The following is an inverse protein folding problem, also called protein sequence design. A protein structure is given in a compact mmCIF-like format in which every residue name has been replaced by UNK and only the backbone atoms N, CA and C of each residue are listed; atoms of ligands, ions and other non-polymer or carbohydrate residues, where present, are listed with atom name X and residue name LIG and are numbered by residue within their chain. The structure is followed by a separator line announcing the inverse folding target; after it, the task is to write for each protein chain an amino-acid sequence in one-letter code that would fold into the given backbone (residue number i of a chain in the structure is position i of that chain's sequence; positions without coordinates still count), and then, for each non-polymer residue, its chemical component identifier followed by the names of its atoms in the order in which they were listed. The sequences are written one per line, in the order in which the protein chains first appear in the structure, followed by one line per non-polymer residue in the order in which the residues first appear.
data_IF_760694495518
#
_entry.id   IF_760694495518
#
_cell.length_a   1.000
_cell.length_b   1.000
_cell.length_c   1.000
_cell.angle_alpha   90.00
_cell.angle_beta   90.00
_cell.angle_gamma   90.00
#
_symmetry.space_group_name_H-M   'P 1'
#
loop_
_entity.id
_entity.type
_entity.pdbx_description
1 polymer ?
#
# COMPACT_ATOMS: atom_id res chain seq x y z
N UNK A 1 -24.23 25.45 -50.40
CA UNK A 1 -23.17 25.45 -49.37
C UNK A 1 -24.24 26.07 -48.10
N UNK A 2 -24.90 25.83 -47.04
CA UNK A 2 -25.04 26.49 -45.75
C UNK A 2 -25.11 25.96 -44.53
N UNK A 3 -25.13 25.51 -43.44
CA UNK A 3 -25.76 25.73 -42.00
C UNK A 3 -25.67 24.09 -41.62
N UNK A 4 -24.39 24.26 -41.18
CA UNK A 4 -24.25 23.51 -40.02
C UNK A 4 -22.71 23.85 -39.38
N UNK A 5 -22.80 24.81 -38.74
CA UNK A 5 -21.81 25.54 -37.89
C UNK A 5 -22.17 26.90 -36.91
N UNK A 6 -23.21 26.55 -36.28
CA UNK A 6 -23.43 27.49 -35.30
C UNK A 6 -24.09 27.26 -34.10
N UNK A 7 -23.95 26.15 -33.01
CA UNK A 7 -24.96 26.13 -31.81
C UNK A 7 -23.79 25.04 -31.04
N UNK A 8 -23.23 26.27 -29.94
CA UNK A 8 -22.28 25.85 -28.98
C UNK A 8 -20.99 26.43 -28.30
N UNK A 9 -21.89 27.92 -28.06
CA UNK A 9 -21.07 28.95 -27.14
C UNK A 9 -22.01 30.02 -26.30
N UNK A 10 -22.70 29.31 -25.36
CA UNK A 10 -23.47 30.08 -24.15
C UNK A 10 -23.77 29.08 -22.82
N UNK A 11 -22.89 29.37 -22.14
CA UNK A 11 -22.96 29.45 -20.30
C UNK A 11 -22.12 28.87 -20.17
N UNK A 12 -21.13 29.94 -19.70
CA UNK A 12 -20.56 30.78 -18.48
C UNK A 12 -20.98 31.91 -17.94
N UNK A 13 -20.72 32.14 -16.81
CA UNK A 13 -21.44 33.48 -16.07
C UNK A 13 -22.17 33.52 -15.18
N UNK A 14 -22.71 33.01 -14.05
CA UNK A 14 -23.56 33.07 -12.93
C UNK A 14 -23.49 32.26 -11.88
N UNK A 15 -23.30 32.30 -10.89
CA UNK A 15 -23.74 32.61 -9.63
C UNK A 15 -22.58 32.66 -8.25
N UNK A 16 -22.48 34.01 -7.81
CA UNK A 16 -21.73 34.74 -7.00
C UNK A 16 -22.38 35.98 -6.55
N UNK A 17 -22.54 35.52 -5.64
CA UNK A 17 -23.59 36.91 -4.89
C UNK A 17 -24.81 36.85 -4.48
N UNK A 18 -24.73 36.36 -3.12
CA UNK A 18 -26.35 36.68 -2.40
C UNK A 18 -25.43 36.85 -0.85
N UNK A 19 -25.27 37.73 -0.49
CA UNK A 19 -24.80 38.04 1.24
C UNK A 19 -26.12 38.57 1.42
N UNK A 20 -26.54 38.13 2.71
CA UNK A 20 -27.52 38.87 3.58
C UNK A 20 -26.79 38.27 5.37
N UNK A 21 -27.09 39.40 5.84
CA UNK A 21 -26.44 39.92 7.39
C UNK A 21 -27.51 39.18 8.50
N UNK A 22 -26.81 38.85 9.03
CA UNK A 22 -27.17 38.82 10.55
C UNK A 22 -26.55 38.84 11.99
N UNK A 23 -26.36 39.40 12.73
CA UNK A 23 -25.48 39.83 13.64
C UNK A 23 -26.16 39.93 14.90
N UNK A 24 -26.45 38.74 15.51
CA UNK A 24 -26.57 39.04 17.71
C UNK A 24 -26.34 38.13 18.39
N UNK A 25 -25.53 38.16 19.54
CA UNK A 25 -26.03 37.64 20.78
C UNK A 25 -24.81 36.84 21.64
N UNK A 26 -23.39 36.86 21.77
CA UNK A 26 -23.14 36.37 23.11
C UNK A 26 -23.22 35.24 23.70
N UNK A 27 -22.06 34.92 24.86
CA UNK A 27 -20.88 34.61 24.37
C UNK A 27 -20.10 33.41 25.06
N UNK A 28 -19.24 33.21 25.15
CA UNK A 28 -18.39 32.53 26.02
C UNK A 28 -17.02 32.93 26.59
N UNK A 29 -16.94 32.71 28.05
CA UNK A 29 -16.55 33.39 29.42
C UNK A 29 -14.90 33.02 28.98
N UNK A 30 -14.46 34.19 29.18
CA UNK A 30 -12.83 34.33 29.95
C UNK A 30 -12.53 33.85 31.39
N UNK A 31 -12.13 32.88 31.83
CA UNK A 31 -11.49 32.61 33.30
C UNK A 31 -10.05 33.40 33.25
N UNK A 32 -9.81 33.85 34.28
CA UNK A 32 -8.60 35.10 34.50
C UNK A 32 -7.81 33.59 35.26
N UNK A 33 -6.51 33.61 34.88
CA UNK A 33 -5.49 33.36 36.02
C UNK A 33 -4.64 34.72 36.12
N UNK A 34 -4.47 35.17 37.42
CA UNK A 34 -3.87 36.07 38.08
C UNK A 34 -3.02 35.55 38.55
N UNK A 35 -1.73 36.22 38.18
CA UNK A 35 -0.55 36.57 39.40
C UNK A 35 -0.16 37.46 39.18
N UNK A 36 0.01 38.97 39.99
CA UNK A 36 0.78 39.86 39.89
C UNK A 36 1.14 39.24 41.15
N UNK A 37 2.98 39.51 41.47
CA UNK A 37 3.44 40.07 42.48
C UNK A 37 4.93 40.65 42.14
N UNK A 38 5.29 41.89 42.72
CA UNK A 38 5.83 43.27 42.34
C UNK A 38 7.38 43.36 42.03
N UNK A 39 7.96 43.55 42.21
CA UNK A 39 9.19 45.00 42.13
C UNK A 39 10.31 44.32 43.12
N UNK A 40 11.42 44.56 42.95
CA UNK A 40 12.49 45.50 43.05
C UNK A 40 13.71 45.19 42.18
N UNK A 41 14.68 45.99 41.16
CA UNK A 41 16.15 45.97 41.65
C UNK A 41 16.72 46.44 40.14
N UNK A 42 16.82 47.31 39.57
CA UNK A 42 18.19 48.07 38.87
C UNK A 42 19.32 48.03 39.79
N UNK A 43 20.84 48.57 39.36
CA UNK A 43 21.56 48.89 38.19
C UNK A 43 21.80 48.68 36.86
N UNK A 44 21.93 48.78 35.71
CA UNK A 44 22.72 50.15 35.01
C UNK A 44 24.19 49.67 34.88
N UNK A 45 24.68 49.95 33.74
CA UNK A 45 26.15 50.05 33.17
C UNK A 45 26.73 49.39 32.46
N UNK A 46 27.97 48.98 31.51
CA UNK A 46 28.32 50.58 30.51
C UNK A 46 28.51 49.91 28.98
N UNK A 47 28.69 51.16 28.03
CA UNK A 47 29.03 51.61 27.06
C UNK A 47 29.70 50.34 26.44
N UNK A 48 29.79 50.48 24.53
CA UNK A 48 30.11 52.18 23.97
C UNK A 48 29.36 51.79 22.55
N UNK A 49 29.06 53.13 21.79
CA UNK A 49 28.68 52.86 20.60
C UNK A 49 28.88 54.69 20.23
N UNK A 50 29.80 54.84 19.08
CA UNK A 50 30.04 55.91 18.05
C UNK A 50 31.32 55.63 17.26
N UNK A 51 31.41 55.94 16.33
CA UNK A 51 30.60 56.83 15.29
C UNK A 51 31.35 57.00 13.60
N UNK A 52 30.57 57.15 12.77
CA UNK A 52 30.33 57.77 11.72
C UNK A 52 31.22 57.88 10.56
N UNK A 53 30.90 58.01 8.72
CA UNK A 53 29.51 58.36 8.27
C UNK A 53 29.53 58.05 6.88
N UNK A 54 27.96 57.93 6.23
CA UNK A 54 27.85 58.49 4.98
C UNK A 54 28.57 58.97 3.71
N UNK A 55 27.95 57.93 2.52
CA UNK A 55 28.31 58.51 1.31
C UNK A 55 27.29 58.23 0.75
N UNK A 56 26.64 59.45 -0.24
CA UNK A 56 25.62 59.34 -1.23
C UNK A 56 25.32 58.17 -2.53
N UNK A 57 24.18 57.47 -2.87
CA UNK A 57 23.36 58.01 -3.95
C UNK A 57 24.32 58.27 -5.21
N UNK A 58 23.87 57.76 -6.68
CA UNK A 58 22.69 57.33 -6.82
C UNK A 58 22.93 56.00 -8.92
N UNK A 59 21.96 55.67 -8.48
CA UNK A 59 20.93 55.27 -10.07
C UNK A 59 21.65 53.99 -10.68
N UNK A 60 21.20 53.07 -10.76
CA UNK A 60 20.75 52.77 -12.03
C UNK A 60 19.43 51.04 -12.36
N UNK A 61 18.10 51.43 -13.05
CA UNK A 61 17.56 50.48 -13.67
C UNK A 61 17.62 49.32 -13.21
N UNK A 62 16.28 48.93 -12.85
CA UNK A 62 15.93 47.02 -13.04
C UNK A 62 14.43 47.04 -13.44
N UNK A 63 14.33 46.79 -14.87
CA UNK A 63 13.31 46.44 -16.11
C UNK A 63 12.35 45.21 -15.30
N UNK A 64 11.74 45.23 -15.12
CA UNK A 64 10.25 44.19 -14.83
C UNK A 64 10.13 42.98 -16.44
N UNK A 65 10.13 42.17 -15.97
CA UNK A 65 9.91 40.98 -17.02
C UNK A 65 9.22 39.88 -16.25
N UNK A 66 7.58 40.02 -16.33
CA UNK A 66 6.32 39.33 -16.51
C UNK A 66 7.10 37.43 -15.96
N UNK A 67 7.08 36.71 -14.92
CA UNK A 67 6.66 35.25 -14.87
C UNK A 67 5.75 34.93 -15.48
N UNK A 68 5.31 34.06 -16.33
CA UNK A 68 4.17 33.26 -16.95
C UNK A 68 4.25 31.94 -15.47
N UNK A 69 3.08 32.17 -15.15
CA UNK A 69 2.62 30.90 -14.25
C UNK A 69 2.34 29.62 -15.27
N UNK A 70 3.03 28.64 -15.56
CA UNK A 70 2.44 27.46 -15.66
C UNK A 70 1.83 26.86 -14.74
N UNK A 71 1.19 27.05 -14.56
CA UNK A 71 -0.06 26.24 -13.61
C UNK A 71 -0.17 24.49 -13.78
N UNK A 72 0.79 23.83 -13.02
CA UNK A 72 1.69 22.15 -13.32
C UNK A 72 0.13 21.42 -13.25
N UNK A 73 -0.40 20.94 -14.26
CA UNK A 73 -1.82 20.03 -13.48
C UNK A 73 -1.43 18.87 -13.03
N UNK A 74 -0.09 18.36 -12.47
CA UNK A 74 0.02 17.08 -11.71
C UNK A 74 -0.47 16.33 -10.70
N UNK A 75 -0.81 17.09 -10.24
CA UNK A 75 -1.29 16.70 -9.03
C UNK A 75 -3.42 15.95 -9.04
N UNK A 76 -3.94 16.66 -10.61
CA UNK A 76 -5.61 16.31 -10.89
C UNK A 76 -5.24 15.12 -11.63
N UNK A 77 -4.60 14.66 -12.57
CA UNK A 77 -4.47 13.62 -12.91
C UNK A 77 -4.91 12.11 -12.54
N UNK A 78 -4.01 12.20 -11.35
CA UNK A 78 -4.25 11.15 -9.95
C UNK A 78 -5.69 10.65 -9.37
N UNK A 79 -6.58 12.01 -9.70
CA UNK A 79 -7.83 11.90 -9.16
C UNK A 79 -9.30 11.72 -10.00
N UNK A 80 -8.72 11.62 -11.58
CA UNK A 80 -9.31 11.45 -12.73
C UNK A 80 -10.06 10.16 -13.43
N UNK A 81 -8.62 9.11 -13.22
CA UNK A 81 -8.81 8.09 -14.21
C UNK A 81 -9.84 6.98 -14.09
N UNK A 82 -10.71 7.20 -13.02
CA UNK A 82 -11.72 6.08 -12.78
C UNK A 82 -13.19 6.07 -13.15
N UNK A 83 -13.42 7.57 -13.70
CA UNK A 83 -14.72 7.60 -14.42
C UNK A 83 -14.58 7.38 -15.95
N UNK A 84 -15.07 6.29 -16.43
CA UNK A 84 -16.16 6.54 -17.62
C UNK A 84 -16.75 5.13 -18.22
N UNK A 85 -17.95 5.05 -17.98
CA UNK A 85 -18.90 3.51 -18.95
C UNK A 85 -18.80 1.85 -19.25
N UNK A 86 -19.93 1.72 -18.37
CA UNK A 86 -20.96 1.32 -19.39
C UNK A 86 -21.90 -0.23 -18.86
N UNK A 87 -22.64 0.24 -18.62
CA UNK A 87 -24.26 -0.67 -18.38
C UNK A 87 -24.48 -1.98 -19.27
N UNK A 88 -24.44 -3.20 -19.21
CA UNK A 88 -25.67 -3.94 -19.86
C UNK A 88 -25.52 -5.37 -19.37
N UNK A 89 -26.18 -6.25 -18.90
CA UNK A 89 -26.80 -6.75 -18.65
C UNK A 89 -27.46 -7.92 -17.56
N UNK A 90 -28.81 -8.08 -17.65
CA UNK A 90 -29.13 -9.47 -16.76
C UNK A 90 -29.80 -10.44 -17.26
N UNK A 91 -29.56 -11.89 -16.58
CA UNK A 91 -30.81 -12.55 -16.07
C UNK A 91 -29.77 -13.83 -15.26
N UNK A 92 -30.47 -13.88 -14.04
CA UNK A 92 -31.41 -15.01 -13.36
C UNK A 92 -30.31 -16.10 -13.69
N UNK A 93 -30.64 -17.61 -12.75
CA UNK A 93 -30.58 -17.76 -11.71
C UNK A 93 -30.47 -18.82 -11.23
N UNK A 94 -30.78 -18.69 -9.70
CA UNK A 94 -30.92 -20.13 -8.37
C UNK A 94 -30.93 -21.34 -8.42
N UNK A 95 -29.84 -22.12 -7.89
CA UNK A 95 -30.53 -23.56 -7.10
C UNK A 95 -29.54 -23.72 -6.44
N UNK A 96 -28.93 -23.51 -5.21
CA UNK A 96 -29.44 -24.83 -4.44
C UNK A 96 -29.01 -26.09 -3.92
N UNK A 97 -28.55 -26.65 -3.52
CA UNK A 97 -28.78 -26.88 -1.99
C UNK A 97 -27.44 -27.63 -1.56
N UNK A 98 -28.06 -27.70 -0.25
CA UNK A 98 -27.02 -28.41 1.46
C UNK A 98 -26.72 -29.69 1.23
N UNK A 99 -25.38 -30.16 2.04
CA UNK A 99 -25.54 -31.17 2.62
C UNK A 99 -24.32 -31.39 3.55
N UNK A 100 -24.74 -31.81 5.31
CA UNK A 100 -24.06 -31.83 5.99
C UNK A 100 -23.33 -33.13 6.32
N UNK A 101 -22.28 -33.07 7.35
CA UNK A 101 -21.96 -34.68 7.85
C UNK A 101 -20.59 -34.36 8.73
N UNK A 102 -21.11 -34.29 10.12
CA UNK A 102 -20.20 -33.84 11.11
C UNK A 102 -19.69 -35.26 11.88
N UNK A 103 -18.38 -35.84 12.05
CA UNK A 103 -18.19 -36.90 12.99
C UNK A 103 -16.85 -36.54 13.76
N UNK A 104 -17.10 -36.37 15.23
CA UNK A 104 -16.34 -36.19 15.90
C UNK A 104 -15.47 -36.98 16.57
N UNK A 105 -13.78 -37.35 16.41
CA UNK A 105 -13.20 -38.32 17.45
C UNK A 105 -11.94 -37.02 18.14
N UNK A 106 -12.42 -37.87 19.52
CA UNK A 106 -11.47 -37.63 20.50
C UNK A 106 -9.76 -38.44 20.49
N UNK A 107 -9.20 -37.55 20.67
CA UNK A 107 -7.43 -38.34 20.24
C UNK A 107 -7.09 -37.87 21.37
N UNK A 108 -6.81 -39.59 22.69
CA UNK A 108 -6.20 -39.44 23.98
C UNK A 108 -4.46 -39.59 23.04
N UNK A 109 -3.48 -38.20 23.95
CA UNK A 109 -2.20 -38.16 23.68
C UNK A 109 -1.36 -38.93 24.84
N UNK A 110 -0.52 -40.02 24.52
CA UNK A 110 0.49 -40.79 25.11
C UNK A 110 1.89 -39.68 24.77
N UNK A 111 2.81 -40.35 25.15
CA UNK A 111 4.15 -39.67 25.76
C UNK A 111 4.66 -39.55 24.20
N UNK A 112 4.57 -38.03 23.52
CA UNK A 112 5.21 -37.94 22.19
C UNK A 112 6.42 -37.87 21.85
N UNK A 113 7.37 -38.94 20.84
CA UNK A 113 8.53 -38.96 20.11
C UNK A 113 8.45 -36.90 19.22
N UNK A 114 9.58 -36.49 19.67
CA UNK A 114 9.57 -35.41 19.40
C UNK A 114 9.29 -35.25 17.32
N UNK A 115 9.59 -36.25 16.48
CA UNK A 115 9.58 -36.30 15.39
C UNK A 115 7.72 -36.38 15.01
N UNK A 116 7.11 -37.26 16.05
CA UNK A 116 5.65 -37.15 15.76
C UNK A 116 4.94 -36.12 15.84
N UNK A 117 5.86 -35.58 17.20
CA UNK A 117 4.93 -33.75 17.16
C UNK A 117 4.93 -33.33 16.27
N UNK A 118 6.07 -32.73 15.46
CA UNK A 118 6.43 -32.26 13.83
C UNK A 118 5.15 -32.44 13.33
N UNK A 119 5.41 -33.86 12.70
CA UNK A 119 4.33 -34.34 11.86
C UNK A 119 2.91 -34.00 11.73
N UNK A 120 2.65 -34.49 13.08
CA UNK A 120 1.17 -34.00 13.92
C UNK A 120 1.14 -32.52 13.80
N UNK A 121 1.57 -31.21 14.30
CA UNK A 121 1.64 -29.85 13.72
C UNK A 121 2.04 -29.46 12.14
N UNK A 122 2.60 -29.82 11.63
CA UNK A 122 2.45 -29.87 10.37
C UNK A 122 1.13 -30.24 9.18
N UNK A 123 0.65 -31.71 10.11
CA UNK A 123 -0.40 -31.82 9.53
C UNK A 123 -1.65 -31.11 9.88
N UNK A 124 -1.51 -30.72 11.71
CA UNK A 124 -2.78 -30.11 11.76
C UNK A 124 -2.65 -28.55 11.31
N UNK A 125 -1.44 -27.89 10.93
CA UNK A 125 -1.18 -26.85 10.17
C UNK A 125 -1.79 -27.11 8.33
N UNK A 126 -1.71 -28.31 8.01
CA UNK A 126 -1.98 -28.45 6.65
C UNK A 126 -3.43 -28.08 6.25
N UNK A 127 -4.19 -28.10 7.62
CA UNK A 127 -5.98 -27.89 7.81
C UNK A 127 -6.27 -25.95 7.88
N UNK A 128 -4.90 -25.65 8.64
CA UNK A 128 -5.36 -24.11 9.00
C UNK A 128 -4.88 -23.41 7.72
N UNK A 129 -5.34 -22.11 7.56
CA UNK A 129 -4.87 -21.34 6.47
C UNK A 129 -3.73 -20.42 6.89
N UNK A 130 -2.88 -20.20 6.36
CA UNK A 130 -1.41 -19.10 6.96
C UNK A 130 -2.17 -17.60 6.43
N UNK A 131 -2.23 -16.74 7.32
CA UNK A 131 -2.02 -14.89 7.23
C UNK A 131 -0.65 -14.50 7.17
N UNK A 132 -1.34 -13.34 6.03
CA UNK A 132 0.79 -12.70 5.77
C UNK A 132 0.29 -11.16 6.24
N UNK A 133 0.54 -10.67 7.29
CA UNK A 133 0.89 -9.85 7.97
C UNK A 133 2.00 -8.86 7.30
N UNK A 134 1.67 -7.83 6.20
CA UNK A 134 2.68 -7.36 5.26
C UNK A 134 2.56 -5.89 5.55
N UNK A 135 4.15 -5.53 5.98
CA UNK A 135 4.66 -4.08 6.48
C UNK A 135 4.32 -3.15 5.01
N UNK A 136 3.51 -1.93 5.51
CA UNK A 136 3.21 -0.98 4.23
C UNK A 136 4.43 -0.12 4.26
N UNK A 137 4.71 -0.02 2.89
CA UNK A 137 5.82 0.95 2.09
C UNK A 137 7.09 1.04 2.94
N UNK A 138 7.65 -0.22 3.14
CA UNK A 138 8.83 -0.11 3.68
C UNK A 138 10.21 0.60 2.79
N UNK A 139 10.48 1.86 2.89
CA UNK A 139 10.89 2.25 2.11
C UNK A 139 12.79 2.59 2.66
N UNK A 140 12.90 2.11 4.09
CA UNK A 140 14.12 2.39 4.64
C UNK A 140 14.76 0.58 5.00
N UNK A 141 16.06 0.28 4.93
CA UNK A 141 16.76 -0.42 5.85
C UNK A 141 16.13 -0.63 7.33
N UNK A 142 16.01 0.52 7.93
CA UNK A 142 15.40 0.61 9.50
C UNK A 142 14.55 0.13 9.52
N UNK A 143 13.35 0.68 8.76
CA UNK A 143 12.14 0.67 8.51
C UNK A 143 11.27 -1.08 8.19
N UNK A 144 12.22 -1.27 7.79
CA UNK A 144 12.17 -2.88 7.53
C UNK A 144 12.75 -4.02 8.80
N UNK A 145 14.08 -3.36 9.53
CA UNK A 145 14.53 -4.03 10.52
C UNK A 145 13.33 -3.72 11.42
N UNK A 146 12.34 -2.36 11.76
CA UNK A 146 11.35 -2.34 12.54
C UNK A 146 10.29 -3.16 12.42
N UNK A 147 9.79 -3.68 10.89
CA UNK A 147 8.71 -4.15 10.54
C UNK A 147 8.83 -6.12 10.97
N UNK A 148 10.38 -6.43 10.28
CA UNK A 148 10.38 -7.74 11.26
C UNK A 148 10.57 -7.76 12.53
N UNK A 149 11.35 -6.80 13.47
CA UNK A 149 10.53 -6.80 15.05
C UNK A 149 9.80 -6.80 15.02
N UNK A 150 8.66 -6.31 14.66
CA UNK A 150 7.05 -5.76 14.97
C UNK A 150 6.54 -7.62 14.81
N UNK A 151 7.01 -8.28 13.61
CA UNK A 151 6.52 -9.64 13.73
C UNK A 151 5.73 -10.06 12.33
N UNK A 152 5.73 -8.81 11.31
CA UNK A 152 5.83 -8.94 10.36
C UNK A 152 6.30 -10.29 9.18
N UNK A 153 5.52 -11.10 8.41
CA UNK A 153 6.27 -11.82 7.75
C UNK A 153 5.85 -11.73 6.25
N UNK A 154 5.82 -10.74 5.87
CA UNK A 154 5.76 -9.87 4.17
C UNK A 154 6.25 -8.50 4.46
N UNK A 155 6.86 -7.98 3.10
CA UNK A 155 6.95 -6.79 2.76
C UNK A 155 6.29 -6.10 2.31
N UNK A 156 6.02 -4.84 1.89
CA UNK A 156 5.54 -4.24 0.81
C UNK A 156 6.66 -2.91 0.54
N UNK A 157 7.05 -3.13 -0.48
CA UNK A 157 8.47 -2.12 -0.99
C UNK A 157 7.66 -1.36 -2.32
N UNK A 158 7.33 -0.06 -1.87
CA UNK A 158 7.33 0.68 -3.01
C UNK A 158 8.82 0.25 -4.34
N UNK A 159 8.88 0.75 -5.82
CA UNK A 159 9.91 0.21 -6.57
C UNK A 159 9.95 1.49 -7.47
N UNK A 160 10.58 2.49 -7.78
CA UNK A 160 10.86 3.25 -8.72
C UNK A 160 12.11 3.03 -9.21
N UNK A 161 12.28 3.21 -10.54
CA UNK A 161 13.75 3.71 -11.21
C UNK A 161 13.77 4.93 -11.40
N UNK A 162 15.50 5.17 -11.33
CA UNK A 162 15.78 6.29 -11.19
C UNK A 162 17.06 6.91 -12.19
N UNK A 163 17.30 7.93 -12.99
CA UNK A 163 18.39 7.74 -13.72
C UNK A 163 18.93 9.38 -13.59
N UNK A 164 18.25 10.21 -12.97
CA UNK A 164 18.53 11.71 -12.82
C UNK A 164 19.07 12.26 -11.28
N UNK A 165 19.54 13.37 -10.87
CA UNK A 165 19.40 14.23 -9.62
C UNK A 165 20.70 13.04 -9.01
N UNK A 166 21.57 12.51 -9.65
CA UNK A 166 22.61 11.87 -9.33
C UNK A 166 22.40 10.61 -8.57
N UNK A 167 21.31 9.86 -8.91
CA UNK A 167 20.35 8.22 -8.75
C UNK A 167 20.54 7.78 -10.36
N UNK A 168 20.78 6.89 -9.80
CA UNK A 168 20.93 5.26 -10.77
C UNK A 168 20.66 4.32 -10.02
N UNK A 169 19.29 3.82 -11.27
CA UNK A 169 19.12 2.60 -10.39
C UNK A 169 17.55 2.58 -9.45
N UNK A 170 17.04 1.32 -8.93
CA UNK A 170 15.84 1.14 -8.38
C UNK A 170 16.69 1.58 -7.47
N UNK A 171 15.11 2.44 -6.49
CA UNK A 171 15.08 2.86 -5.34
C UNK A 171 13.91 2.45 -4.47
N UNK A 172 13.72 1.97 -3.36
CA UNK A 172 12.78 1.82 -2.51
C UNK A 172 12.02 3.66 -2.52
N UNK A 173 10.73 3.62 -3.37
CA UNK A 173 10.37 5.01 -3.22
C UNK A 173 8.81 5.21 -3.96
N UNK A 174 8.08 5.66 -3.26
CA UNK A 174 6.74 5.68 -3.63
C UNK A 174 5.91 6.59 -4.67
N UNK A 175 6.57 7.57 -4.46
CA UNK A 175 6.31 9.17 -5.04
C UNK A 175 7.06 9.79 -5.82
N UNK A 176 8.50 9.22 -6.22
CA UNK A 176 9.23 9.75 -7.57
C UNK A 176 9.66 11.41 -7.36
N UNK A 177 9.41 11.94 -6.38
CA UNK A 177 10.19 12.94 -5.87
C UNK A 177 11.25 13.46 -5.60
N UNK A 178 12.31 14.48 -5.80
CA UNK A 178 13.67 14.54 -5.55
C UNK A 178 13.99 14.30 -3.88
N UNK A 179 13.46 13.92 -3.18
CA UNK A 179 12.85 13.89 -1.70
C UNK A 179 12.83 12.84 -1.07
N UNK A 180 12.03 11.92 -2.13
CA UNK A 180 11.32 10.38 -1.33
C UNK A 180 11.90 9.69 -1.79
N UNK A 181 12.96 8.68 -2.60
CA UNK A 181 13.63 7.95 -1.99
C UNK A 181 14.24 7.52 -1.03
N UNK A 182 13.78 5.99 -0.25
CA UNK A 182 14.46 5.36 0.51
C UNK A 182 15.86 4.96 0.13
N UNK A 183 16.10 3.84 0.52
CA UNK A 183 17.20 3.23 0.14
C UNK A 183 17.71 2.11 -1.32
N UNK A 184 19.05 2.16 -1.98
CA UNK A 184 18.16 1.11 -3.15
C UNK A 184 18.04 0.12 -2.91
N UNK A 185 17.24 -0.50 -3.44
CA UNK A 185 17.26 -1.55 -4.04
C UNK A 185 18.06 -3.01 -3.74
N UNK A 186 18.81 -2.75 -4.14
CA UNK A 186 19.81 -3.65 -4.11
C UNK A 186 20.76 -3.69 -2.27
N UNK A 187 20.91 -2.48 -1.68
CA UNK A 187 20.94 -2.78 -0.09
C UNK A 187 19.78 -3.11 0.63
N UNK A 188 18.85 -2.84 0.32
CA UNK A 188 17.35 -3.00 0.78
C UNK A 188 17.55 -4.54 0.57
N UNK A 189 17.64 -5.33 -0.32
CA UNK A 189 17.68 -6.80 -0.45
C UNK A 189 18.61 -7.42 0.21
N UNK A 190 19.40 -6.85 0.49
CA UNK A 190 21.16 -7.48 1.10
C UNK A 190 20.43 -7.37 2.70
N UNK A 191 19.73 -6.36 3.09
CA UNK A 191 19.58 -6.33 4.45
C UNK A 191 18.83 -7.23 5.11
N UNK A 192 17.66 -7.63 4.01
CA UNK A 192 16.62 -8.63 3.86
C UNK A 192 17.68 -9.82 3.73
N UNK A 193 18.41 -10.36 2.75
CA UNK A 193 19.03 -11.59 2.96
C UNK A 193 19.74 -11.53 4.53
N UNK A 194 20.18 -10.64 5.10
CA UNK A 194 20.91 -10.94 6.39
C UNK A 194 20.19 -10.85 7.61
N UNK A 195 18.54 -10.66 7.36
CA UNK A 195 17.47 -11.06 8.33
C UNK A 195 17.51 -12.34 8.40
N UNK A 196 17.41 -12.76 7.10
CA UNK A 196 16.75 -13.92 6.30
C UNK A 196 17.85 -15.13 7.14
N UNK A 197 19.49 -15.25 6.93
CA UNK A 197 20.51 -15.56 7.27
C UNK A 197 20.35 -15.87 8.70
N UNK A 198 20.28 -14.72 10.19
CA UNK A 198 20.15 -14.59 11.12
C UNK A 198 18.63 -15.13 11.70
N UNK A 199 17.66 -16.16 10.66
CA UNK A 199 16.73 -16.85 11.53
C UNK A 199 15.68 -16.04 11.29
N UNK A 200 15.31 -14.59 10.79
CA UNK A 200 14.54 -14.19 10.88
C UNK A 200 13.10 -14.16 9.66
N UNK A 201 11.41 -14.27 10.08
CA UNK A 201 10.70 -14.39 8.81
C UNK A 201 10.27 -13.50 8.09
N UNK A 202 10.95 -14.19 6.99
CA UNK A 202 10.58 -12.85 6.10
C UNK A 202 9.80 -13.37 4.24
N UNK A 203 8.96 -14.15 4.55
CA UNK A 203 8.32 -15.34 3.59
C UNK A 203 8.33 -14.38 2.00
N UNK A 204 7.90 -13.51 2.34
CA UNK A 204 8.08 -12.39 0.41
C UNK A 204 7.92 -11.53 0.69
N UNK A 205 8.39 -10.85 -0.28
CA UNK A 205 8.51 -9.33 -0.94
C UNK A 205 7.51 -8.84 -1.93
N UNK A 206 6.63 -8.26 -1.50
CA UNK A 206 5.94 -7.23 -2.49
C UNK A 206 6.37 -6.22 -3.41
N UNK A 207 7.11 -6.03 -4.28
CA UNK A 207 7.57 -5.43 -5.00
C UNK A 207 6.44 -4.05 -6.14
N UNK A 208 5.79 -3.27 -5.10
CA UNK A 208 4.98 -2.68 -5.57
C UNK A 208 5.37 -1.34 -6.99
N UNK A 209 5.14 -1.77 -7.93
CA UNK A 209 6.24 -1.18 -9.22
C UNK A 209 5.41 0.14 -9.40
N UNK A 210 6.02 1.32 -8.81
CA UNK A 210 5.96 2.27 -9.34
C UNK A 210 6.35 2.99 -10.89
N UNK A 211 5.62 3.41 -12.33
CA UNK A 211 5.88 3.34 -13.39
C UNK A 211 6.70 2.55 -14.04
N UNK A 212 6.94 1.22 -14.10
CA UNK A 212 8.24 0.32 -14.32
C UNK A 212 8.45 0.11 -15.96
N UNK A 213 7.65 0.79 -17.02
CA UNK A 213 8.08 1.23 -17.94
C UNK A 213 8.61 2.91 -18.24
N UNK A 214 9.02 3.48 -17.47
CA UNK A 214 9.63 5.06 -17.55
C UNK A 214 10.55 4.75 -17.60
N UNK A 215 11.70 3.80 -16.68
CA UNK A 215 12.96 3.04 -16.86
C UNK A 215 13.70 1.80 -17.83
N UNK A 216 13.72 1.85 -18.90
CA UNK A 216 14.01 1.43 -20.23
C UNK A 216 15.36 0.59 -20.64
N UNK A 217 16.23 0.72 -19.92
CA UNK A 217 17.68 0.48 -20.28
C UNK A 217 18.84 -0.24 -19.30
N UNK A 218 19.44 -1.00 -19.46
CA UNK A 218 20.47 -1.03 -18.70
C UNK A 218 20.28 -1.71 -17.82
N UNK A 219 21.11 -2.38 -16.59
CA UNK A 219 20.77 -2.62 -15.22
C UNK A 219 19.98 -2.18 -14.07
N UNK A 220 19.31 -0.57 -14.88
CA UNK A 220 17.91 -0.13 -14.44
C UNK A 220 16.68 -0.32 -14.57
N UNK A 221 16.65 -1.49 -15.57
CA UNK A 221 15.24 -1.82 -16.42
C UNK A 221 14.67 -2.85 -15.28
N UNK A 222 13.72 -3.53 -15.40
CA UNK A 222 12.82 -4.41 -14.73
C UNK A 222 13.81 -5.55 -14.64
N UNK A 223 14.32 -5.94 -15.91
CA UNK A 223 15.17 -7.25 -15.82
C UNK A 223 16.01 -6.75 -14.39
N UNK A 224 16.95 -5.75 -14.49
CA UNK A 224 17.83 -5.66 -13.62
C UNK A 224 17.32 -5.94 -12.22
N UNK A 225 16.06 -5.19 -11.76
CA UNK A 225 15.39 -5.47 -10.72
C UNK A 225 15.22 -6.66 -10.03
N UNK A 226 14.38 -7.49 -10.97
CA UNK A 226 14.49 -8.90 -11.22
C UNK A 226 15.33 -9.75 -10.48
N UNK A 227 16.59 -9.58 -11.41
CA UNK A 227 17.78 -10.23 -11.28
C UNK A 227 18.55 -9.81 -9.94
N UNK A 228 18.32 -8.46 -9.28
CA UNK A 228 18.34 -8.09 -8.15
C UNK A 228 17.85 -9.31 -7.02
N UNK A 229 16.78 -9.34 -7.09
CA UNK A 229 15.72 -10.14 -6.42
C UNK A 229 16.05 -11.19 -6.17
N UNK A 230 16.14 -11.94 -7.33
CA UNK A 230 16.91 -13.24 -7.99
C UNK A 230 18.25 -13.97 -7.30
N UNK A 231 19.09 -12.39 -7.06
CA UNK A 231 20.42 -12.72 -6.56
C UNK A 231 20.42 -12.91 -4.96
N UNK A 232 19.83 -11.68 -4.35
CA UNK A 232 19.16 -11.65 -3.13
C UNK A 232 18.47 -12.15 -2.16
N UNK A 233 17.49 -12.26 -2.35
CA UNK A 233 16.39 -12.43 -1.95
C UNK A 233 15.77 -13.91 -2.21
N UNK A 234 15.92 -14.91 -3.06
CA UNK A 234 15.18 -16.26 -3.74
C UNK A 234 16.27 -17.40 -3.38
N UNK A 235 17.87 -17.05 -2.89
CA UNK A 235 18.53 -18.55 -2.53
C UNK A 235 18.17 -18.46 -1.05
N UNK A 236 17.26 -17.34 -0.24
CA UNK A 236 17.02 -17.35 1.07
C UNK A 236 15.71 -17.89 0.93
N UNK A 237 15.21 -18.26 0.84
CA UNK A 237 13.86 -18.54 0.45
C UNK A 237 13.09 -17.48 0.59
N UNK A 238 13.35 -16.29 0.42
CA UNK A 238 12.31 -15.06 0.07
C UNK A 238 11.69 -14.73 -0.92
N UNK A 239 10.20 -14.79 -0.86
CA UNK A 239 9.76 -14.96 -2.48
C UNK A 239 9.45 -13.77 -3.24
N UNK A 240 9.05 -13.11 -4.32
CA UNK A 240 8.68 -11.72 -5.21
C UNK A 240 7.77 -11.85 -5.28
N UNK A 241 6.77 -11.12 -4.89
CA UNK A 241 5.41 -10.58 -5.84
C UNK A 241 5.46 -9.61 -6.51
N UNK A 242 5.54 -9.33 -7.63
CA UNK A 242 5.38 -8.06 -8.66
C UNK A 242 4.25 -7.41 -8.88
N UNK A 243 4.09 -5.83 -8.28
CA UNK A 243 2.83 -6.07 -7.96
C UNK A 243 2.38 -4.25 -8.91
N UNK A 244 1.33 -4.71 -9.80
CA UNK A 244 1.05 -3.89 -11.00
C UNK A 244 -0.43 -3.43 -10.44
N UNK A 245 -0.09 -2.00 -10.66
CA UNK A 245 -1.56 -1.17 -11.30
C UNK A 245 -1.95 -1.60 -12.69
N UNK A 246 -3.28 -1.88 -12.90
CA UNK A 246 -4.21 -2.33 -14.11
C UNK A 246 -3.24 -1.34 -14.98
N UNK A 247 -3.43 -0.13 -15.12
CA UNK A 247 -2.57 1.12 -16.29
C UNK A 247 -1.14 0.38 -16.42
N UNK A 248 -0.20 -0.46 -16.39
CA UNK A 248 0.83 -0.48 -16.54
C UNK A 248 0.39 -2.40 -16.86
N UNK A 249 0.01 -2.93 -16.59
CA UNK A 249 -0.48 -4.75 -17.21
C UNK A 249 -0.18 -5.30 -19.02
N UNK A 250 -0.56 -3.93 -19.38
CA UNK A 250 -0.24 -3.90 -21.36
C UNK A 250 1.07 -3.44 -21.44
N UNK A 251 1.81 -3.13 -20.36
CA UNK A 251 2.84 -2.54 -20.60
C UNK A 251 4.40 -3.63 -20.95
N UNK A 252 5.48 -2.88 -21.21
CA UNK A 252 6.37 -4.10 -21.19
C UNK A 252 6.80 -4.57 -20.07
N UNK A 253 7.22 -4.06 -19.20
CA UNK A 253 7.62 -4.49 -17.82
C UNK A 253 6.94 -5.70 -17.57
N UNK A 254 5.32 -5.46 -17.54
CA UNK A 254 4.55 -6.86 -17.53
C UNK A 254 5.03 -8.05 -18.11
N UNK A 255 5.05 -7.87 -19.42
CA UNK A 255 5.35 -8.86 -20.40
C UNK A 255 6.92 -9.16 -19.99
N UNK A 256 7.72 -8.88 -19.55
CA UNK A 256 9.16 -9.33 -19.57
C UNK A 256 9.06 -9.75 -17.70
N UNK A 257 8.11 -9.60 -16.76
CA UNK A 257 7.78 -10.45 -15.94
C UNK A 257 7.23 -11.47 -15.77
N UNK A 258 6.11 -11.58 -16.74
CA UNK A 258 5.42 -12.53 -16.95
C UNK A 258 6.09 -13.82 -17.98
N UNK A 259 7.00 -13.17 -18.56
CA UNK A 259 7.76 -14.30 -19.65
C UNK A 259 8.89 -15.10 -19.09
N UNK A 260 9.63 -14.36 -17.85
CA UNK A 260 10.41 -14.93 -17.25
C UNK A 260 10.43 -15.70 -15.63
N UNK A 261 9.09 -15.46 -15.23
CA UNK A 261 8.77 -15.69 -13.52
C UNK A 261 9.48 -16.95 -13.67
N UNK A 262 9.92 -17.11 -11.94
CA UNK A 262 10.46 -18.30 -11.95
C UNK A 262 9.32 -19.30 -10.56
N UNK A 263 9.49 -20.12 -10.25
CA UNK A 263 8.29 -20.53 -8.91
C UNK A 263 8.54 -19.60 -8.03
N UNK A 264 9.59 -18.88 -7.05
CA UNK A 264 9.90 -18.07 -6.21
C UNK A 264 9.02 -16.70 -6.73
N UNK A 265 8.32 -16.29 -7.65
CA UNK A 265 8.13 -15.05 -8.63
C UNK A 265 6.34 -15.55 -8.38
N UNK A 266 5.74 -14.22 -8.12
CA UNK A 266 4.32 -14.33 -8.55
C UNK A 266 4.15 -12.74 -9.30
N UNK A 267 2.29 -12.59 -9.41
CA UNK A 267 2.38 -11.10 -9.67
C UNK A 267 0.97 -10.81 -9.23
N UNK A 268 0.98 -9.94 -8.45
CA UNK A 268 -0.17 -9.11 -8.29
C UNK A 268 -0.82 -8.30 -9.66
N UNK A 269 -2.18 -8.10 -9.61
CA UNK A 269 -2.49 -6.72 -10.09
C UNK A 269 -3.26 -5.85 -8.84
N UNK A 270 -3.47 -4.61 -8.80
CA UNK A 270 -3.99 -3.42 -7.92
C UNK A 270 -5.98 -3.55 -9.21
N UNK A 271 -6.68 -3.99 -8.53
CA UNK A 271 -8.36 -3.47 -9.72
C UNK A 271 -9.27 -4.60 -8.90
N UNK A 272 -10.22 -4.38 -9.02
CA UNK A 272 -11.64 -4.65 -8.92
C UNK A 272 -11.49 -6.30 -9.59
N UNK A 273 -11.88 -7.03 -8.64
CA UNK A 273 -11.54 -8.59 -8.53
C UNK A 273 -11.93 -9.12 -10.26
N UNK A 274 -12.92 -8.34 -11.14
CA UNK A 274 -13.45 -9.12 -12.06
C UNK A 274 -12.23 -8.68 -13.17
N UNK A 275 -11.62 -7.03 -13.44
CA UNK A 275 -11.03 -6.71 -13.92
C UNK A 275 -9.75 -7.02 -13.80
N UNK A 276 -8.90 -7.95 -12.68
CA UNK A 276 -7.81 -8.70 -12.58
C UNK A 276 -7.80 -10.20 -13.06
N UNK A 277 -9.13 -10.15 -13.03
CA UNK A 277 -9.05 -11.74 -13.71
C UNK A 277 -8.94 -11.36 -15.43
N UNK A 278 -9.53 -10.70 -15.50
CA UNK A 278 -9.76 -10.28 -17.62
C UNK A 278 -8.53 -9.83 -17.62
N UNK A 279 -7.59 -9.39 -16.55
CA UNK A 279 -5.89 -8.86 -16.79
C UNK A 279 -5.87 -10.03 -16.93
N UNK A 280 -5.46 -10.91 -16.41
CA UNK A 280 -4.80 -11.97 -16.07
C UNK A 280 -5.02 -13.21 -17.33
N UNK A 281 -6.28 -12.95 -17.60
CA UNK A 281 -7.03 -14.10 -19.15
C UNK A 281 -6.56 -13.42 -20.48
N UNK A 282 -6.14 -12.14 -20.74
CA UNK A 282 -5.70 -11.50 -21.85
C UNK A 282 -4.36 -11.21 -21.75
N UNK A 283 -3.86 -10.92 -20.34
CA UNK A 283 -2.37 -10.57 -20.57
C UNK A 283 -1.16 -10.86 -19.88
N UNK A 284 -1.57 -12.10 -18.83
CA UNK A 284 -1.12 -13.05 -17.78
C UNK A 284 -1.15 -14.23 -18.48
N UNK A 285 -1.32 -14.67 -19.78
CA UNK A 285 -1.51 -16.23 -19.64
C UNK A 285 -0.65 -17.13 -19.34
N UNK A 286 0.43 -17.18 -19.36
CA UNK A 286 1.61 -17.44 -18.99
C UNK A 286 1.79 -17.47 -17.88
N UNK A 287 1.28 -17.01 -16.62
CA UNK A 287 1.31 -17.30 -15.41
C UNK A 287 0.19 -18.06 -14.74
N UNK A 288 0.89 -18.95 -13.91
CA UNK A 288 -0.06 -19.88 -13.53
C UNK A 288 -1.11 -19.42 -12.48
N UNK A 289 -2.31 -20.03 -12.49
CA UNK A 289 -3.64 -19.16 -11.48
C UNK A 289 -2.99 -18.88 -10.22
N UNK A 290 -2.31 -20.40 -9.39
CA UNK A 290 -1.33 -20.29 -8.28
C UNK A 290 -0.38 -18.85 -7.96
N UNK A 291 0.11 -18.47 -8.79
CA UNK A 291 0.62 -17.33 -8.90
C UNK A 291 0.15 -16.01 -9.16
N UNK A 292 -1.25 -16.28 -9.64
CA UNK A 292 -1.88 -14.68 -9.87
C UNK A 292 -2.27 -14.09 -8.53
N UNK A 293 -2.00 -13.05 -8.15
CA UNK A 293 -2.66 -12.73 -6.97
C UNK A 293 -3.42 -11.11 -7.14
N UNK A 294 -4.72 -11.38 -6.61
CA UNK A 294 -5.75 -10.07 -6.61
C UNK A 294 -5.28 -9.07 -5.65
N UNK A 295 -4.93 -7.95 -5.95
CA UNK A 295 -5.22 -6.86 -4.39
C UNK A 295 -5.80 -5.37 -4.75
N UNK A 296 -6.43 -5.30 -3.89
CA UNK A 296 -7.11 -4.25 -3.75
C UNK A 296 -7.34 -3.42 -2.33
N UNK A 297 -8.22 -1.84 -2.35
CA UNK A 297 -7.46 -1.35 -1.29
C UNK A 297 -7.61 0.29 -1.50
N UNK A 298 -7.71 0.90 -0.17
CA UNK A 298 -7.63 2.02 -0.23
C UNK A 298 -6.36 2.77 0.90
N UNK A 299 -5.49 3.52 0.91
CA UNK A 299 -4.34 4.01 1.66
C UNK A 299 -5.50 4.37 2.75
N UNK A 300 -6.69 5.07 2.57
CA UNK A 300 -7.45 5.23 3.94
C UNK A 300 -8.48 3.93 4.14
N UNK A 301 -8.45 2.82 4.43
CA UNK A 301 -9.17 1.31 4.37
C UNK A 301 -10.72 1.84 5.02
N UNK A 302 -11.11 2.85 5.51
CA UNK A 302 -12.21 2.84 6.02
C UNK A 302 -13.27 3.58 5.48
N UNK A 303 -12.65 4.67 4.28
CA UNK A 303 -13.40 4.94 3.25
C UNK A 303 -14.00 3.86 1.85
N UNK A 304 -15.12 4.56 1.77
CA UNK A 304 -15.77 3.60 0.86
C UNK A 304 -15.36 1.75 1.22
N UNK A 305 -15.16 1.48 2.26
CA UNK A 305 -15.12 0.38 2.61
C UNK A 305 -16.26 -0.98 2.17
N UNK A 306 -17.63 -0.42 2.65
CA UNK A 306 -18.43 -1.15 2.77
C UNK A 306 -18.85 -2.07 3.59
N UNK A 307 -20.49 -3.18 3.46
CA UNK A 307 -20.61 -3.91 4.38
C UNK A 307 -20.10 -5.61 4.37
N UNK A 308 -19.39 -5.65 2.76
CA UNK A 308 -19.14 -6.82 1.91
C UNK A 308 -20.16 -8.03 1.21
N UNK A 309 -21.26 -7.19 1.34
CA UNK A 309 -22.97 -7.31 0.81
C UNK A 309 -23.36 -6.81 -0.54
N UNK A 310 -22.71 -5.45 -0.77
CA UNK A 310 -22.84 -4.75 -1.31
C UNK A 310 -22.32 -5.71 -3.19
N UNK A 311 -23.12 -5.51 -3.82
CA UNK A 311 -22.89 -5.85 -5.75
C UNK A 311 -21.70 -5.67 -5.77
N UNK A 312 -20.82 -4.60 -5.93
CA UNK A 312 -19.26 -3.76 -6.30
C UNK A 312 -18.90 -2.57 -5.38
N UNK A 313 -18.23 -2.21 -6.13
CA UNK A 313 -17.25 -0.83 -5.79
C UNK A 313 -16.62 -1.15 -4.70
N UNK A 314 -17.45 -1.27 -3.37
CA UNK A 314 -16.77 -1.13 -2.04
C UNK A 314 -15.47 -2.08 -1.56
N UNK A 315 -14.22 -1.88 -1.18
CA UNK A 315 -13.76 -2.17 -0.38
C UNK A 315 -13.74 -4.00 -0.14
N UNK A 316 -14.40 -3.86 0.68
CA UNK A 316 -14.74 -4.97 1.14
C UNK A 316 -15.44 -6.12 0.50
N UNK A 317 -15.95 -5.48 -0.73
CA UNK A 317 -17.21 -6.42 -1.79
C UNK A 317 -16.31 -6.95 -2.48
N UNK A 318 -15.16 -6.33 -3.02
CA UNK A 318 -14.29 -6.29 -4.27
C UNK A 318 -13.23 -7.46 -3.59
N UNK A 319 -12.53 -7.05 -2.43
CA UNK A 319 -12.07 -8.15 -1.78
C UNK A 319 -12.41 -9.68 -1.51
N UNK A 320 -13.85 -9.61 -0.98
CA UNK A 320 -14.58 -10.91 -1.10
C UNK A 320 -15.32 -11.65 -2.52
N UNK A 321 -14.58 -10.72 -3.37
CA UNK A 321 -15.35 -11.17 -4.79
C UNK A 321 -13.86 -11.67 -5.57
N UNK A 322 -12.79 -11.44 -5.17
CA UNK A 322 -11.61 -11.59 -5.57
C UNK A 322 -10.99 -13.32 -4.75
N UNK A 323 -11.79 -13.03 -2.98
CA UNK A 323 -12.05 -14.66 -2.50
C UNK A 323 -12.72 -15.55 -2.92
N UNK A 324 -13.60 -15.58 -3.45
CA UNK A 324 -14.62 -16.14 -4.26
C UNK A 324 -13.50 -16.83 -5.56
N UNK A 325 -13.47 -15.90 -6.23
CA UNK A 325 -12.51 -15.72 -7.43
C UNK A 325 -11.63 -16.91 -6.95
N UNK A 326 -10.59 -16.92 -6.26
CA UNK A 326 -9.65 -17.68 -5.38
C UNK A 326 -10.15 -19.46 -4.99
N UNK A 327 -11.03 -19.27 -4.15
CA UNK A 327 -11.47 -20.36 -3.71
C UNK A 327 -12.08 -21.38 -4.95
N UNK A 328 -12.50 -20.33 -6.50
CA UNK A 328 -12.60 -21.36 -7.63
C UNK A 328 -11.41 -21.45 -8.08
N UNK A 329 -10.17 -21.38 -7.72
CA UNK A 329 -9.23 -21.13 -8.67
C UNK A 329 -8.15 -20.18 -9.44
N UNK A 330 -8.68 -19.13 -9.61
CA UNK A 330 -8.97 -18.17 -10.66
C UNK A 330 -7.32 -17.07 -9.95
N UNK A 331 -7.51 -17.27 -9.08
CA UNK A 331 -6.10 -16.64 -8.34
C UNK A 331 -5.79 -17.84 -6.97
N UNK A 332 -4.52 -17.39 -7.21
CA UNK A 332 -4.11 -17.92 -5.96
C UNK A 332 -3.79 -17.20 -4.33
N UNK A 333 -3.94 -15.99 -4.31
CA UNK A 333 -4.05 -15.25 -3.38
C UNK A 333 -4.57 -14.22 -3.34
N UNK A 334 -5.46 -13.50 -2.68
CA UNK A 334 -5.95 -12.07 -2.26
C UNK A 334 -5.62 -11.34 -0.82
N UNK A 335 -5.20 -10.31 -1.67
CA UNK A 335 -4.07 -9.54 -0.10
C UNK A 335 -5.37 -7.66 -0.15
N UNK A 336 -5.58 -7.14 0.69
CA UNK A 336 -6.22 -6.21 1.18
C UNK A 336 -5.20 -5.19 2.05
N UNK A 337 -5.35 -3.71 1.57
CA UNK A 337 -4.36 -2.50 2.33
C UNK A 337 -5.74 -1.20 2.41
N UNK A 338 -5.45 -0.35 3.25
CA UNK A 338 -4.15 -0.17 4.06
C UNK A 338 -4.78 -0.34 5.06
N UNK A 339 -4.46 -1.14 5.94
CA UNK A 339 -4.83 -1.28 7.41
C UNK A 339 -4.10 -0.12 8.37
N UNK A 340 -4.78 0.74 9.31
CA UNK A 340 -4.19 1.55 9.87
C UNK A 340 -4.59 0.98 11.25
N UNK A 341 -3.71 1.84 12.67
CA UNK A 341 -3.98 1.91 14.22
C UNK A 341 -5.72 2.27 13.89
N UNK A 342 -6.60 0.95 15.16
CA UNK A 342 -7.35 1.31 15.50
C UNK A 342 -8.83 0.49 14.46
N UNK A 343 -8.39 -0.46 13.96
CA UNK A 343 -9.07 -1.05 12.77
C UNK A 343 -9.56 -2.27 12.84
N UNK A 344 -9.52 -2.71 14.01
CA UNK A 344 -9.67 -4.38 14.37
C UNK A 344 -10.91 -4.77 13.94
N UNK A 345 -12.08 -4.16 13.56
CA UNK A 345 -13.46 -4.16 13.04
C UNK A 345 -13.04 -4.60 11.32
N UNK A 346 -12.15 -3.82 10.59
CA UNK A 346 -11.93 -3.93 9.05
C UNK A 346 -11.29 -4.68 9.18
N UNK A 347 -10.29 -5.57 9.88
CA UNK A 347 -9.56 -6.58 9.72
C UNK A 347 -10.12 -7.83 10.34
N UNK A 348 -11.05 -7.69 11.23
CA UNK A 348 -12.16 -9.19 12.03
C UNK A 348 -13.04 -9.09 10.07
N UNK A 349 -13.47 -8.43 9.37
CA UNK A 349 -14.21 -8.21 8.45
C UNK A 349 -13.78 -8.44 7.04
N UNK A 350 -12.43 -8.28 6.89
CA UNK A 350 -11.93 -8.44 5.90
C UNK A 350 -10.85 -10.34 5.93
N UNK A 351 -10.47 -10.64 6.83
CA UNK A 351 -10.41 -12.08 6.81
C UNK A 351 -11.03 -12.99 7.36
N UNK A 352 -12.52 -12.43 8.27
CA UNK A 352 -13.78 -13.84 8.26
C UNK A 352 -14.38 -13.47 6.82
N UNK A 353 -14.79 -12.27 6.15
CA UNK A 353 -16.07 -12.39 5.52
C UNK A 353 -15.84 -12.31 4.15
N UNK A 354 -14.36 -11.11 3.76
CA UNK A 354 -14.14 -10.86 2.69
C UNK A 354 -13.09 -12.42 2.27
N UNK A 355 -12.37 -13.40 3.48
CA UNK A 355 -11.63 -13.97 3.39
C UNK A 355 -9.83 -14.01 2.39
N UNK A 356 -9.71 -12.86 2.77
CA UNK A 356 -8.50 -12.28 2.14
C UNK A 356 -7.09 -12.97 2.90
N UNK A 357 -6.24 -13.63 2.03
CA UNK A 357 -4.89 -13.80 2.80
C UNK A 357 -4.03 -13.31 3.72
N UNK A 358 -4.60 -11.60 3.48
CA UNK A 358 -3.58 -10.98 4.14
C UNK A 358 -3.74 -9.87 3.77
N UNK A 359 -3.06 -8.92 4.47
CA UNK A 359 -3.68 -7.52 4.69
C UNK A 359 -2.32 -6.54 4.89
N UNK A 360 -2.15 -5.45 3.90
CA UNK A 360 -1.22 -4.23 3.97
C UNK A 360 -1.46 -3.39 5.74
N UNK A 361 -0.26 -3.31 6.16
CA UNK A 361 -0.78 -2.53 7.41
C UNK A 361 0.60 -1.82 7.67
N UNK A 362 -0.01 -0.67 8.28
CA UNK A 362 0.87 0.73 8.91
C UNK A 362 0.38 1.96 9.08
N UNK A 363 1.25 2.99 8.91
CA UNK A 363 0.87 3.99 8.39
C UNK A 363 0.03 4.10 7.12
N UNK A 364 -0.53 5.18 6.64
CA UNK A 364 -1.60 5.36 5.92
C UNK A 364 -1.29 5.74 4.33
N UNK A 365 -0.08 7.00 4.96
CA UNK A 365 1.01 8.08 4.35
C UNK A 365 2.19 7.90 4.01
N UNK A 366 2.52 7.45 5.42
CA UNK A 366 4.53 7.42 5.32
C UNK A 366 4.64 5.89 5.17
N UNK A 367 5.87 6.21 4.90
CA UNK A 367 6.81 4.92 5.26
C UNK A 367 6.99 3.95 6.75
N UNK A 368 7.23 2.83 6.42
CA UNK A 368 7.33 1.99 7.85
C UNK A 368 8.47 2.52 8.87
N UNK A 369 8.17 2.86 10.38
CA UNK A 369 9.42 2.88 10.97
C UNK A 369 8.26 2.55 12.47
N UNK A 370 9.24 2.41 13.19
CA UNK A 370 8.94 1.91 14.94
C UNK A 370 8.17 2.79 15.08
N UNK A 371 7.04 2.70 15.58
CA UNK A 371 5.98 3.24 16.32
C UNK A 371 5.35 2.86 17.08
N UNK A 372 4.20 3.33 17.90
CA UNK A 372 3.12 2.57 18.57
C UNK A 372 2.03 2.28 17.46
N UNK A 373 1.51 3.34 16.44
CA UNK A 373 0.43 3.14 15.20
C UNK A 373 0.53 1.94 14.75
N UNK A 374 2.05 1.35 14.11
CA UNK A 374 2.54 0.54 13.32
C UNK A 374 2.39 -0.98 14.41
N UNK A 375 3.03 -1.15 15.57
CA UNK A 375 2.41 -2.26 16.15
C UNK A 375 1.04 -2.36 16.76
N UNK A 376 0.69 -1.24 16.75
CA UNK A 376 -1.07 -1.41 17.27
C UNK A 376 -2.13 -2.14 15.52
N UNK A 377 -1.39 -1.61 15.06
CA UNK A 377 -1.82 -2.33 13.15
C UNK A 377 -1.41 -3.23 13.38
N UNK A 378 -0.26 -3.99 13.30
CA UNK A 378 -0.21 -5.16 13.63
C UNK A 378 -0.86 -6.38 14.34
N UNK A 379 -1.02 -5.64 15.35
CA UNK A 379 -1.91 -6.41 16.98
C UNK A 379 -3.04 -6.83 16.41
N UNK A 380 -3.57 -5.80 15.53
CA UNK A 380 -4.97 -6.37 15.07
C UNK A 380 -5.11 -6.85 14.22
N UNK A 381 -4.26 -7.40 13.48
CA UNK A 381 -4.08 -8.83 12.69
C UNK A 381 -3.97 -9.75 13.51
N UNK A 382 -2.25 -9.73 14.34
CA UNK A 382 -2.54 -10.80 15.01
C UNK A 382 -3.41 -11.38 16.58
N UNK A 383 -4.01 -10.53 17.07
CA UNK A 383 -4.93 -11.09 17.85
C UNK A 383 -6.45 -11.49 16.89
N UNK A 384 -6.61 -11.02 15.91
CA UNK A 384 -7.43 -11.89 14.94
C UNK A 384 -7.95 -13.40 14.74
N UNK A 385 -5.80 -13.59 14.76
CA UNK A 385 -5.65 -14.98 14.22
C UNK A 385 -5.35 -15.65 15.33
N UNK A 386 -4.97 -15.35 16.31
CA UNK A 386 -5.44 -15.83 17.61
C UNK A 386 -6.59 -16.25 18.26
N UNK A 387 -7.41 -15.34 17.83
CA UNK A 387 -8.82 -15.65 17.99
C UNK A 387 -9.45 -16.94 17.47
N UNK A 388 -8.98 -17.18 15.80
CA UNK A 388 -9.20 -17.83 15.13
C UNK A 388 -8.02 -18.96 14.90
N UNK A 389 -7.56 -19.42 16.14
CA UNK A 389 -6.33 -20.22 16.06
C UNK A 389 -6.60 -21.47 15.51
N UNK A 390 -8.14 -22.20 16.07
CA UNK A 390 -8.35 -23.13 15.34
C UNK A 390 -7.98 -23.17 13.32
N UNK A 391 -8.60 -22.25 12.79
CA UNK A 391 -8.30 -22.23 11.27
C UNK A 391 -7.55 -21.49 10.79
N UNK A 392 -7.09 -20.48 11.38
CA UNK A 392 -5.37 -19.77 10.94
C UNK A 392 -4.70 -19.57 11.91
N UNK A 393 -3.42 -19.19 11.13
CA UNK A 393 -2.12 -18.91 11.48
C UNK A 393 -1.22 -17.42 11.01
N UNK A 394 -0.45 -17.10 12.01
CA UNK A 394 0.63 -15.75 10.87
C UNK A 394 0.99 -17.19 9.99
N UNK A 395 1.61 -16.77 8.63
CA UNK A 395 2.32 -17.45 7.69
C UNK A 395 3.64 -17.53 8.56
N UNK A 396 4.40 -18.63 8.64
CA UNK A 396 5.65 -18.77 8.90
C UNK A 396 6.63 -18.57 7.35
N UNK A 397 7.75 -18.98 7.63
CA UNK A 397 8.73 -19.02 6.35
C UNK A 397 8.23 -19.91 4.89
N UNK A 398 8.01 -21.37 5.74
CA UNK A 398 7.77 -22.34 4.97
C UNK A 398 6.38 -22.35 4.06
N UNK A 399 5.67 -21.80 4.63
CA UNK A 399 4.15 -21.55 4.15
C UNK A 399 4.09 -20.87 2.39
N UNK A 400 3.19 -21.48 1.80
CA UNK A 400 3.40 -20.67 -0.07
C UNK A 400 2.80 -19.97 -0.02
N UNK A 401 3.28 -18.45 -0.79
CA UNK A 401 2.03 -17.51 -0.77
C UNK A 401 1.44 -17.47 -2.34
N UNK A 402 2.23 -18.68 -2.77
CA UNK A 402 1.68 -19.21 -4.17
C UNK A 402 1.78 -20.62 -4.60
#
# INVERSE_FOLDING_TARGET
MSLRKALGCVICVAVWLVGVEFATGFPTQLTRFGANLDHRGQPVENGVNRAIPARSEELHSTSYSVLQHEEDGSAIESLTESMEDWASDRSLSQLTDTDTGSDSSQVYLGPNDPFEVKEQLDEYNASRKPVFAIAHRVLTIQGMKDAVAHGANALEIDMRGWSSWGRKGWYCDHDGTVTSPGDKAEDMFRAIQDQRRNGKIINFVWLDLKKPDEYKAGENAIEGLRDLARKYLQPWGVRVLYGFYRSHVDGRAFGVIRDNHNYLDAVSINDKAANVHKSFQQYGANIQNTKRVADYGYFNLGFQFGNCSEPDYYTCTELRHAGRMRDEGNFGKVFGWTLAVDQADLANTLLGTARVDGLIYGFKVTAYRDHKDTRAAFKDIQTWVQKHSVTHYLAGQNDSPW
#
